data_IF_231160392123
#
_entry.id   IF_231160392123
#
_cell.length_a   1.000
_cell.length_b   1.000
_cell.length_c   1.000
_cell.angle_alpha   90.00
_cell.angle_beta   90.00
_cell.angle_gamma   90.00
#
_symmetry.space_group_name_H-M   'P 1'
#
loop_
_entity.id
_entity.type
_entity.pdbx_description
1 polymer ?
#
# COMPACT_ATOMS: atom_id res chain seq x y z
N UNK A 1 10.74 -4.31 23.77
CA UNK A 1 10.99 -5.32 23.30
C UNK A 1 11.20 -6.49 24.28
N UNK A 2 11.12 -7.79 23.77
CA UNK A 2 11.45 -8.79 24.13
C UNK A 2 12.01 -9.18 25.99
N UNK A 3 13.05 -8.29 25.98
CA UNK A 3 14.23 -8.69 27.28
C UNK A 3 13.22 -7.71 28.00
N UNK A 4 12.80 -6.23 27.77
CA UNK A 4 12.17 -5.65 28.73
C UNK A 4 10.63 -6.36 29.38
N UNK A 5 10.47 -6.68 28.55
CA UNK A 5 8.83 -7.57 29.22
C UNK A 5 9.25 -8.79 29.48
N UNK A 6 10.39 -9.14 29.55
CA UNK A 6 10.89 -10.46 30.15
C UNK A 6 11.09 -10.06 31.54
N UNK A 7 12.37 -8.96 31.76
CA UNK A 7 12.35 -8.84 32.95
C UNK A 7 11.00 -8.08 33.90
N UNK A 8 10.50 -7.38 33.34
CA UNK A 8 8.96 -6.70 33.72
C UNK A 8 8.06 -8.33 34.66
N UNK A 9 8.15 -9.06 33.72
CA UNK A 9 7.67 -10.16 34.01
C UNK A 9 7.94 -11.28 35.19
N UNK A 10 9.06 -11.27 34.82
CA UNK A 10 9.90 -11.81 36.17
C UNK A 10 10.29 -10.89 37.34
N UNK A 11 10.18 -9.51 37.45
CA UNK A 11 10.00 -8.73 38.82
C UNK A 11 8.16 -9.12 39.00
N UNK A 12 7.27 -9.08 38.23
CA UNK A 12 5.74 -9.23 38.51
C UNK A 12 6.08 -10.24 39.38
N UNK A 13 6.41 -11.91 38.98
CA UNK A 13 6.30 -12.99 39.44
C UNK A 13 7.41 -13.08 40.68
N UNK A 14 8.30 -12.47 41.00
CA UNK A 14 9.07 -12.19 42.42
C UNK A 14 7.94 -11.73 43.51
N UNK A 15 7.50 -10.44 43.19
CA UNK A 15 6.26 -10.02 43.68
C UNK A 15 5.77 -10.43 44.40
N UNK A 16 4.90 -11.54 43.42
CA UNK A 16 3.79 -12.24 43.56
C UNK A 16 4.39 -12.99 44.39
N UNK A 17 5.59 -13.97 44.17
CA UNK A 17 5.69 -15.24 45.18
C UNK A 17 5.89 -14.67 46.45
N UNK A 18 6.13 -13.29 47.44
CA UNK A 18 6.30 -12.97 48.61
C UNK A 18 5.35 -12.92 48.77
N UNK A 19 4.28 -11.67 48.26
CA UNK A 19 2.83 -11.33 48.37
C UNK A 19 1.77 -12.60 49.22
N UNK A 20 2.25 -13.36 47.82
CA UNK A 20 1.58 -14.59 48.15
C UNK A 20 1.72 -16.05 49.39
N UNK A 21 3.03 -15.69 49.72
CA UNK A 21 3.91 -16.41 50.60
C UNK A 21 2.48 -16.54 51.74
N UNK A 22 1.73 -17.85 52.04
CA UNK A 22 0.92 -18.44 53.61
C UNK A 22 2.07 -18.59 54.48
N UNK A 23 3.05 -19.12 54.32
CA UNK A 23 3.81 -19.62 55.46
C UNK A 23 5.01 -19.04 54.90
N UNK A 24 6.09 -18.53 56.54
CA UNK A 24 6.99 -17.52 56.84
C UNK A 24 6.95 -16.31 55.89
N UNK A 25 6.27 -15.34 55.96
CA UNK A 25 5.65 -14.23 55.11
C UNK A 25 7.06 -13.20 55.07
N UNK A 26 7.13 -12.37 54.26
CA UNK A 26 8.49 -11.61 54.37
C UNK A 26 8.08 -10.21 55.33
N UNK A 27 9.20 -10.30 56.59
CA UNK A 27 8.74 -8.99 57.32
C UNK A 27 10.23 -8.25 57.14
N UNK A 28 10.82 -8.51 56.59
CA UNK A 28 12.20 -7.44 56.64
C UNK A 28 11.74 -6.80 55.37
N UNK A 29 11.93 -4.96 56.22
CA UNK A 29 10.67 -3.72 55.06
C UNK A 29 12.68 -3.41 54.23
N UNK A 30 13.59 -4.31 54.46
CA UNK A 30 14.95 -4.01 53.41
C UNK A 30 14.43 -4.75 52.29
N UNK A 31 13.89 -6.06 52.05
CA UNK A 31 13.59 -6.75 51.33
C UNK A 31 12.61 -6.17 50.06
N UNK A 32 11.46 -6.05 51.43
CA UNK A 32 10.71 -5.54 50.61
C UNK A 32 10.76 -4.51 49.58
N UNK A 33 11.43 -3.35 50.34
CA UNK A 33 11.91 -2.10 49.66
C UNK A 33 12.62 -2.64 48.21
N UNK A 34 13.71 -3.88 48.52
CA UNK A 34 14.45 -3.85 47.21
C UNK A 34 13.29 -4.51 46.07
N UNK A 35 12.70 -5.35 46.19
CA UNK A 35 11.57 -5.83 45.33
C UNK A 35 10.66 -4.90 45.39
N UNK A 36 10.06 -3.80 45.76
CA UNK A 36 8.99 -2.61 45.34
C UNK A 36 10.43 -2.02 43.87
N UNK A 37 11.40 -1.66 44.36
CA UNK A 37 12.95 -1.21 43.57
C UNK A 37 12.80 -1.97 42.41
N UNK A 38 13.28 -3.05 42.32
CA UNK A 38 13.44 -3.96 41.26
C UNK A 38 11.64 -3.68 40.19
N UNK A 39 10.65 -3.82 40.60
CA UNK A 39 9.24 -4.30 40.10
C UNK A 39 9.57 -2.58 39.10
N UNK A 40 9.51 -1.20 40.22
CA UNK A 40 9.52 0.21 39.58
C UNK A 40 10.64 -0.01 38.20
N UNK A 41 12.20 -0.21 38.79
CA UNK A 41 13.06 0.06 37.21
C UNK A 41 12.81 -0.99 36.44
N UNK A 42 12.21 -2.51 36.39
CA UNK A 42 11.84 -2.96 35.02
C UNK A 42 10.03 -2.30 34.73
N UNK A 43 9.48 -1.62 35.57
CA UNK A 43 8.81 -0.79 34.84
C UNK A 43 9.03 0.19 33.95
N UNK A 44 9.99 1.06 34.64
CA UNK A 44 10.24 2.33 34.14
C UNK A 44 11.28 1.83 32.89
N UNK A 45 11.58 0.44 32.35
CA UNK A 45 12.80 -0.14 31.21
C UNK A 45 11.67 -0.33 30.06
N UNK A 46 10.12 -0.20 30.19
CA UNK A 46 9.00 -0.22 29.16
C UNK A 46 8.71 0.17 28.62
N UNK A 47 9.95 1.21 27.56
CA UNK A 47 9.71 2.36 26.71
C UNK A 47 8.73 2.22 25.13
N UNK A 48 7.68 1.20 25.53
CA UNK A 48 6.98 0.78 24.65
C UNK A 48 6.35 1.93 24.01
N UNK A 49 5.97 2.73 24.76
CA UNK A 49 4.59 4.07 24.33
C UNK A 49 6.00 4.83 23.39
N UNK A 50 7.12 5.38 23.59
CA UNK A 50 7.72 6.09 23.03
C UNK A 50 8.89 5.28 21.87
N UNK A 51 8.41 3.99 21.84
CA UNK A 51 9.09 3.27 20.91
C UNK A 51 7.90 3.17 19.47
N UNK A 52 6.49 3.11 19.87
CA UNK A 52 5.71 3.26 19.00
C UNK A 52 5.52 4.59 18.43
N UNK A 53 5.76 5.80 19.04
CA UNK A 53 5.67 7.26 18.55
C UNK A 53 6.95 7.13 17.21
N UNK A 54 7.73 6.62 18.14
CA UNK A 54 8.77 6.48 17.02
C UNK A 54 8.82 5.78 15.80
N UNK A 55 7.86 4.42 16.01
CA UNK A 55 7.97 3.94 14.69
C UNK A 55 7.13 4.39 13.40
N UNK A 56 5.55 5.24 14.35
CA UNK A 56 5.06 6.04 13.79
C UNK A 56 5.39 7.16 12.85
N UNK A 57 6.17 8.11 13.32
CA UNK A 57 6.93 9.17 12.91
C UNK A 57 7.96 8.77 11.86
N UNK A 58 8.45 7.82 11.89
CA UNK A 58 9.42 6.74 10.62
C UNK A 58 8.39 6.28 9.34
N UNK A 59 7.29 5.71 9.97
CA UNK A 59 6.30 5.08 9.25
C UNK A 59 5.74 6.41 7.92
N UNK A 60 5.03 7.43 8.99
CA UNK A 60 4.66 9.06 8.83
C UNK A 60 5.72 9.31 7.29
N UNK A 61 6.74 9.68 7.73
CA UNK A 61 7.37 10.57 7.03
C UNK A 61 8.21 9.52 5.39
N UNK A 62 8.32 8.02 6.08
CA UNK A 62 8.33 7.18 4.61
C UNK A 62 7.39 7.17 3.59
N UNK A 63 5.94 7.13 3.89
CA UNK A 63 4.48 7.41 3.24
C UNK A 63 4.66 8.41 2.83
N UNK A 64 5.48 9.91 3.11
CA UNK A 64 5.24 11.22 2.68
C UNK A 64 6.45 11.11 1.29
N UNK A 65 7.33 10.15 1.36
CA UNK A 65 7.71 9.97 0.54
C UNK A 65 7.76 8.90 -0.57
N UNK A 66 6.39 8.09 -0.20
CA UNK A 66 5.64 7.51 -1.38
C UNK A 66 4.78 8.78 -2.84
N UNK A 67 5.90 8.90 -4.03
CA UNK A 67 5.48 9.86 -5.01
C UNK A 67 4.49 9.68 -5.80
N UNK A 68 3.80 8.04 -5.23
CA UNK A 68 3.07 8.11 -6.69
C UNK A 68 2.00 7.64 -6.33
N UNK A 69 1.69 7.89 -4.91
CA UNK A 69 0.19 7.83 -4.24
C UNK A 69 -0.16 9.46 -4.59
N UNK A 70 -1.57 9.40 -4.74
CA UNK A 70 -2.26 10.62 -4.26
C UNK A 70 -2.81 11.84 -3.15
N UNK A 71 -2.33 12.56 -3.40
CA UNK A 71 -2.91 13.43 -1.73
C UNK A 71 -3.72 12.47 -0.74
N UNK A 72 -5.27 12.20 -1.20
CA UNK A 72 -6.29 11.65 -0.39
C UNK A 72 -5.67 10.25 -0.11
N UNK A 73 -4.77 9.32 -1.09
CA UNK A 73 -4.38 7.94 -0.59
C UNK A 73 -3.47 8.31 0.58
N UNK A 74 -2.44 8.60 0.52
CA UNK A 74 -1.48 9.82 1.27
C UNK A 74 -2.13 9.62 3.03
N UNK A 75 -3.39 10.82 2.70
CA UNK A 75 -3.34 11.16 4.02
C UNK A 75 -4.47 10.27 4.69
N UNK A 76 -4.84 9.43 3.74
CA UNK A 76 -5.40 8.31 4.64
C UNK A 76 -4.37 7.08 5.40
N UNK A 77 -3.74 6.82 4.59
CA UNK A 77 -2.38 5.93 5.17
C UNK A 77 -1.82 6.49 6.30
N UNK A 78 -1.57 7.90 6.30
CA UNK A 78 -0.76 8.45 7.72
C UNK A 78 -1.64 8.44 8.21
N UNK A 79 -2.83 8.96 8.46
CA UNK A 79 -3.94 9.05 9.83
C UNK A 79 -4.25 7.42 10.45
N UNK A 80 -4.33 6.53 9.36
CA UNK A 80 -4.40 4.87 9.73
C UNK A 80 -3.03 4.66 10.59
N UNK A 81 -2.05 4.94 10.14
CA UNK A 81 -0.29 5.14 10.49
C UNK A 81 -0.16 5.54 12.11
N UNK A 82 -0.46 7.06 12.36
CA UNK A 82 -0.61 7.30 13.34
C UNK A 82 -1.59 7.13 13.90
N UNK A 83 -2.76 6.31 14.20
CA UNK A 83 -3.54 6.01 15.07
C UNK A 83 -3.45 4.59 15.40
N UNK A 84 -2.61 4.11 14.93
CA UNK A 84 -2.00 2.39 14.95
C UNK A 84 -1.46 2.67 16.43
N UNK A 85 -1.97 1.34 17.55
CA UNK A 85 -1.73 0.99 18.44
C UNK A 85 -0.39 -0.18 19.00
N UNK A 86 0.05 -0.57 17.95
CA UNK A 86 0.90 -1.27 18.19
C UNK A 86 2.19 -1.17 16.43
N UNK A 87 3.10 -1.80 16.97
CA UNK A 87 4.63 -1.50 15.85
C UNK A 87 4.07 -2.38 14.61
N UNK A 88 3.40 -3.12 15.05
CA UNK A 88 3.00 -4.34 14.41
C UNK A 88 2.31 -3.63 13.09
N UNK A 89 0.99 -3.40 14.07
CA UNK A 89 0.23 -2.32 12.80
C UNK A 89 0.91 -1.38 12.29
N UNK A 90 2.03 -0.65 12.54
CA UNK A 90 2.46 0.38 12.07
C UNK A 90 3.23 -0.40 10.48
N UNK A 91 4.10 -1.07 11.45
CA UNK A 91 4.94 -1.94 9.86
C UNK A 91 3.88 -2.34 8.70
N UNK A 92 2.70 -2.69 9.04
CA UNK A 92 1.66 -3.39 8.52
C UNK A 92 1.33 -2.14 7.13
N UNK A 93 0.80 -1.04 8.14
CA UNK A 93 0.50 0.50 7.30
C UNK A 93 0.88 0.52 6.43
N UNK A 94 2.83 0.14 6.56
CA UNK A 94 3.47 0.84 5.85
C UNK A 94 3.69 -0.05 5.22
N UNK A 95 3.77 -0.77 5.06
CA UNK A 95 3.78 -2.46 3.92
C UNK A 95 2.57 -2.18 2.91
N UNK A 96 1.61 -2.03 3.04
CA UNK A 96 0.74 -1.52 2.68
C UNK A 96 0.22 -0.34 1.87
N UNK A 97 0.98 0.65 2.41
CA UNK A 97 1.31 1.91 1.69
C UNK A 97 2.14 1.97 0.56
N UNK A 98 3.49 1.05 0.66
CA UNK A 98 4.37 0.76 -0.40
C UNK A 98 3.84 0.10 -1.54
N UNK A 99 2.73 -1.09 -0.81
CA UNK A 99 2.62 -2.30 -2.41
C UNK A 99 1.60 -1.16 -3.24
N UNK A 100 0.98 -0.13 -2.24
CA UNK A 100 -0.09 0.47 -3.32
C UNK A 100 0.54 1.76 -3.72
N UNK A 101 1.63 2.45 -3.29
CA UNK A 101 2.47 2.88 -4.57
C UNK A 101 2.84 2.43 -5.28
N UNK A 102 3.44 1.24 -5.48
CA UNK A 102 3.75 0.17 -6.59
C UNK A 102 2.84 0.19 -7.75
N UNK A 103 1.90 -0.14 -7.24
CA UNK A 103 0.37 -0.51 -8.08
C UNK A 103 0.40 1.17 -8.72
N UNK A 104 0.18 2.30 -8.16
CA UNK A 104 -0.11 3.35 -8.56
C UNK A 104 0.73 3.81 -9.48
N UNK A 105 2.73 3.59 -9.20
CA UNK A 105 3.43 3.44 -10.15
C UNK A 105 3.16 3.01 -11.52
N UNK A 106 2.82 1.53 -11.36
CA UNK A 106 2.48 0.75 -12.98
C UNK A 106 1.32 1.16 -13.27
N UNK A 107 0.05 1.54 -12.63
CA UNK A 107 -0.69 2.17 -13.59
C UNK A 107 -0.63 3.56 -14.23
N UNK A 108 0.24 4.36 -13.57
CA UNK A 108 0.84 6.12 -14.48
C UNK A 108 1.38 5.50 -15.16
N UNK A 109 2.31 4.38 -15.66
CA UNK A 109 3.20 4.44 -16.50
C UNK A 109 2.28 3.86 -17.30
N UNK A 110 1.28 2.73 -17.76
CA UNK A 110 0.42 2.84 -18.49
C UNK A 110 -0.64 3.91 -19.07
N UNK A 111 -0.92 4.31 -18.01
CA UNK A 111 -1.84 5.72 -18.24
C UNK A 111 -0.89 6.73 -19.49
N UNK A 112 0.55 7.02 -18.95
CA UNK A 112 1.08 8.16 -19.69
C UNK A 112 1.39 7.16 -21.27
N UNK A 113 1.20 5.90 -21.44
CA UNK A 113 1.60 5.55 -22.82
C UNK A 113 0.16 5.60 -23.67
N UNK A 114 -0.95 6.42 -23.13
CA UNK A 114 -2.50 6.67 -24.46
C UNK A 114 -1.84 7.86 -25.40
N UNK A 115 -0.98 8.53 -24.97
CA UNK A 115 -1.00 9.86 -26.53
C UNK A 115 -0.41 8.74 -27.59
N UNK A 116 0.49 7.89 -27.37
CA UNK A 116 1.05 6.88 -28.23
C UNK A 116 0.25 6.17 -28.92
N UNK A 117 -0.53 5.72 -27.67
CA UNK A 117 -1.90 4.39 -28.63
C UNK A 117 -2.62 5.23 -29.23
N UNK A 118 -3.70 6.33 -29.04
CA UNK A 118 -4.20 7.71 -29.83
C UNK A 118 -3.45 7.86 -30.88
N UNK A 119 -2.40 7.80 -31.25
CA UNK A 119 -1.41 8.52 -32.31
C UNK A 119 -0.81 7.05 -33.08
N UNK A 120 -1.37 5.82 -32.65
CA UNK A 120 -0.76 4.67 -33.40
C UNK A 120 -1.80 4.48 -34.41
N UNK A 121 -1.67 3.65 -35.26
CA UNK A 121 -2.33 2.71 -36.85
C UNK A 121 -3.23 1.80 -36.21
N UNK A 122 -2.59 1.11 -34.78
CA UNK A 122 -3.79 0.48 -34.33
C UNK A 122 -5.34 0.69 -33.83
N UNK A 123 -5.11 2.02 -33.18
CA UNK A 123 -6.46 2.80 -32.98
C UNK A 123 -6.70 3.58 -33.92
N UNK A 124 -6.20 4.08 -34.63
CA UNK A 124 -6.61 5.46 -35.71
C UNK A 124 -7.64 4.35 -36.39
N UNK A 125 -7.33 3.25 -37.02
CA UNK A 125 -8.13 2.07 -38.06
C UNK A 125 -8.29 1.11 -37.72
N UNK A 126 -9.14 1.23 -35.98
CA UNK A 126 -10.13 0.48 -35.26
C UNK A 126 -11.61 0.87 -35.64
N UNK A 127 -11.98 -0.33 -35.18
CA UNK A 127 -13.41 -0.02 -34.60
C UNK A 127 -14.08 0.62 -33.97
N UNK A 128 -14.90 1.80 -33.99
CA UNK A 128 -15.34 2.66 -32.81
C UNK A 128 -15.35 2.35 -31.70
N UNK A 129 -16.58 0.98 -31.91
CA UNK A 129 -16.62 0.30 -31.02
C UNK A 129 -15.26 0.01 -29.62
N UNK A 130 -14.12 -0.41 -29.99
CA UNK A 130 -12.91 -0.42 -29.44
C UNK A 130 -12.14 0.72 -28.68
N UNK A 131 -12.55 1.33 -30.52
CA UNK A 131 -11.44 2.53 -29.51
C UNK A 131 -12.31 3.15 -28.51
N UNK A 132 -13.71 2.94 -28.45
CA UNK A 132 -14.59 3.98 -27.08
C UNK A 132 -14.30 3.14 -26.16
N UNK A 133 -13.76 1.66 -26.24
CA UNK A 133 -13.98 0.90 -24.84
C UNK A 133 -12.48 1.11 -24.46
N UNK A 134 -11.28 1.53 -25.15
CA UNK A 134 -10.12 2.00 -24.64
C UNK A 134 -10.44 2.92 -24.21
N UNK A 135 -10.93 4.32 -24.99
CA UNK A 135 -11.39 5.35 -24.28
C UNK A 135 -11.81 5.55 -22.78
N UNK A 136 -12.72 4.63 -22.78
CA UNK A 136 -13.00 4.35 -21.29
C UNK A 136 -12.66 3.82 -20.32
N UNK A 137 -11.78 2.88 -20.72
CA UNK A 137 -10.99 2.35 -19.31
C UNK A 137 -9.80 3.18 -19.02
N UNK A 138 -9.03 4.03 -19.93
CA UNK A 138 -7.89 4.72 -19.38
C UNK A 138 -9.23 6.03 -18.78
N UNK A 139 -10.13 6.95 -19.11
CA UNK A 139 -10.49 7.30 -18.24
C UNK A 139 -10.91 7.32 -17.01
N UNK A 140 -10.98 5.74 -16.84
CA UNK A 140 -11.49 5.22 -15.27
C UNK A 140 -9.81 5.25 -14.56
N UNK A 141 -9.27 5.07 -15.42
CA UNK A 141 -7.78 5.03 -14.67
C UNK A 141 -7.25 6.19 -14.67
N UNK A 142 -7.27 7.15 -15.14
CA UNK A 142 -7.36 8.54 -14.76
C UNK A 142 -7.91 9.29 -14.07
N UNK A 143 -9.57 8.95 -13.53
CA UNK A 143 -10.24 8.96 -12.51
C UNK A 143 -9.64 8.80 -11.13
N UNK A 144 -9.56 7.16 -11.14
CA UNK A 144 -8.48 6.90 -9.83
C UNK A 144 -7.23 7.53 -9.39
N UNK A 145 -6.68 7.31 -10.81
CA UNK A 145 -5.26 8.42 -10.28
C UNK A 145 -5.52 9.80 -9.52
N UNK A 146 -6.33 10.60 -10.02
CA UNK A 146 -6.62 11.74 -9.46
C UNK A 146 -7.70 12.34 -8.63
N UNK A 147 -7.99 10.28 -7.76
CA UNK A 147 -9.04 10.49 -6.41
C UNK A 147 -8.66 11.91 -5.69
N UNK A 148 -10.27 12.45 -5.14
CA UNK A 148 -9.48 13.40 -4.08
C UNK A 148 -10.05 13.22 -3.08
N UNK A 149 -11.58 12.09 -2.74
CA UNK A 149 -12.16 11.86 -1.96
C UNK A 149 -12.51 9.89 -2.33
N UNK A 150 -12.85 9.76 -1.24
CA UNK A 150 -12.92 8.22 -1.15
C UNK A 150 -11.68 7.16 -2.15
N UNK A 151 -10.39 7.56 -1.87
CA UNK A 151 -9.34 7.26 -2.49
C UNK A 151 -9.48 5.59 -2.26
N UNK A 152 -9.23 4.91 -3.46
CA UNK A 152 -8.58 3.51 -3.67
C UNK A 152 -7.43 2.87 -2.69
N UNK A 153 -7.74 2.18 -1.88
CA UNK A 153 -6.73 2.25 -0.57
C UNK A 153 -6.00 0.20 -0.93
N UNK A 154 -6.17 0.04 -1.71
CA UNK A 154 -6.27 -1.74 -1.87
C UNK A 154 -5.29 -1.61 -3.46
N UNK A 155 -3.91 -2.28 -3.27
CA UNK A 155 -3.53 -2.21 -4.24
C UNK A 155 -3.93 -3.15 -5.59
N UNK A 156 -4.80 -4.44 -5.13
CA UNK A 156 -5.36 -5.07 -5.96
C UNK A 156 -6.41 -4.11 -6.86
N UNK A 157 -6.87 -3.48 -6.40
CA UNK A 157 -8.19 -2.85 -6.82
C UNK A 157 -7.78 -1.86 -8.48
N UNK A 158 -6.24 -1.25 -7.90
CA UNK A 158 -5.41 -0.59 -8.82
C UNK A 158 -4.81 -1.71 -10.03
N UNK A 159 -4.52 -2.62 -9.24
CA UNK A 159 -3.89 -3.40 -10.81
C UNK A 159 -4.91 -4.14 -11.61
N UNK A 160 -6.59 -3.99 -11.34
CA UNK A 160 -7.74 -4.40 -12.36
C UNK A 160 -7.70 -3.58 -12.59
N UNK A 161 -7.58 -2.02 -12.63
CA UNK A 161 -7.81 -1.06 -13.73
C UNK A 161 -6.49 -0.78 -14.83
N UNK A 162 -5.47 -1.58 -14.05
CA UNK A 162 -4.06 -1.40 -15.09
C UNK A 162 -4.55 -2.24 -16.25
N UNK A 163 -4.65 -3.41 -15.85
CA UNK A 163 -5.32 -5.07 -16.54
C UNK A 163 -6.25 -4.84 -17.45
N UNK A 164 -7.08 -4.29 -17.12
CA UNK A 164 -8.21 -3.52 -17.69
C UNK A 164 -8.04 -2.50 -18.87
N UNK A 165 -6.89 -1.72 -18.58
CA UNK A 165 -6.04 -0.84 -19.80
C UNK A 165 -5.45 -1.51 -20.61
N UNK A 166 -4.72 -2.45 -20.41
CA UNK A 166 -3.52 -3.22 -21.54
C UNK A 166 -4.42 -4.31 -21.75
N UNK A 167 -5.84 -4.77 -21.26
CA UNK A 167 -6.53 -5.99 -22.44
C UNK A 167 -6.76 -5.53 -23.26
N UNK A 168 -7.72 -3.93 -23.29
CA UNK A 168 -8.40 -3.19 -23.41
C UNK A 168 -7.11 -2.64 -25.15
N UNK A 169 -6.49 -2.28 -25.19
CA UNK A 169 -4.70 -1.63 -25.61
C UNK A 169 -4.90 -3.34 -26.51
N UNK A 170 -4.55 -4.28 -26.28
CA UNK A 170 -4.38 -5.76 -27.30
C UNK A 170 -5.25 -6.01 -27.79
N UNK A 171 -6.58 -5.41 -27.53
CA UNK A 171 -7.42 -6.08 -28.79
C UNK A 171 -7.73 -4.51 -29.72
N UNK A 172 -7.23 -3.96 -29.67
CA UNK A 172 -6.82 -2.61 -30.55
C UNK A 172 -6.07 -3.39 -32.20
N UNK A 173 -6.87 -3.78 -32.95
CA UNK A 173 -6.21 -4.00 -34.30
C UNK A 173 -6.16 -3.60 -35.57
N UNK A 174 -6.66 -2.20 -35.49
CA UNK A 174 -6.66 -0.52 -36.59
C UNK A 174 -5.56 -1.42 -37.23
N UNK A 175 -4.77 -1.56 -37.33
CA UNK A 175 -3.21 -1.73 -38.23
C UNK A 175 -3.42 -3.05 -38.87
N UNK A 176 -3.68 -4.01 -38.40
CA UNK A 176 -3.49 -5.52 -39.58
C UNK A 176 -5.23 -5.39 -39.72
N UNK A 177 -5.96 -4.45 -39.49
CA UNK A 177 -7.23 -4.02 -40.63
C UNK A 177 -6.66 -3.00 -41.67
N UNK A 178 -6.41 -2.15 -41.88
CA UNK A 178 -5.67 -1.10 -42.68
C UNK A 178 -4.89 -1.83 -43.38
N UNK A 179 -4.15 -3.17 -42.91
CA UNK A 179 -3.24 -3.92 -44.06
C UNK A 179 -4.07 -5.05 -44.53
N UNK A 180 -4.96 -5.78 -44.31
CA UNK A 180 -5.86 -6.04 -45.39
C UNK A 180 -6.64 -5.57 -46.18
N UNK A 181 -6.78 -4.23 -45.63
CA UNK A 181 -7.74 -3.66 -47.12
C UNK A 181 -6.86 -2.85 -48.05
N UNK A 182 -5.44 -2.53 -47.94
CA UNK A 182 -4.29 -2.15 -48.62
C UNK A 182 -4.44 -3.17 -49.51
N UNK A 183 -4.48 -4.69 -49.42
CA UNK A 183 -3.97 -6.06 -49.75
C UNK A 183 -5.31 -5.82 -50.74
N UNK A 184 -6.45 -5.82 -50.32
CA UNK A 184 -7.85 -5.90 -51.02
C UNK A 184 -7.69 -4.86 -52.15
N UNK A 185 -7.63 -3.81 -51.98
CA UNK A 185 -7.73 -3.03 -53.13
C UNK A 185 -6.61 -2.73 -53.85
N UNK A 186 -5.77 -3.35 -53.38
CA UNK A 186 -4.46 -3.33 -54.31
C UNK A 186 -4.84 -4.93 -55.18
N UNK A 187 -5.15 -5.73 -54.90
CA UNK A 187 -5.46 -7.44 -55.74
C UNK A 187 -6.72 -6.74 -56.83
N UNK A 188 -7.88 -6.09 -56.40
CA UNK A 188 -9.15 -5.37 -57.44
C UNK A 188 -7.75 -4.67 -58.21
N UNK A 189 -7.05 -3.73 -58.01
CA UNK A 189 -6.52 -2.99 -59.11
C UNK A 189 -5.66 -4.04 -60.26
N UNK A 190 -4.93 -5.06 -59.95
CA UNK A 190 -4.47 -5.94 -60.52
C UNK A 190 -5.58 -7.01 -61.72
N UNK A 191 -6.90 -7.27 -61.35
CA UNK A 191 -7.66 -7.88 -61.97
C UNK A 191 -9.01 -6.73 -62.64
N UNK A 192 -8.24 -5.50 -62.67
CA UNK A 192 -9.16 -4.15 -63.51
C UNK A 192 -8.10 -3.64 -64.70
N UNK A 193 -6.55 -4.49 -64.62
CA UNK A 193 -5.54 -4.39 -66.24
C UNK A 193 -5.67 -5.57 -66.32
#
# INVERSE_FOLDING_TARGET
DQPEKEAYQQAINHVDSIIHRQTNPEMDPTVINSITYELETAQNNLHGDQKLTHAQQDAANAINGLIHLNVAQRDVMINANTNATTREQVAKNLDNAQSLDKAMEALQQVVAHKNNILNDSKYLNEDSKYQQQYDRVIADAEQLLNQTTNPTLEPYKVDIVKDNVLANEKILFGAEKLSYDKSNANDEVKHMN
#
